data_IF_767815173097
#
_entry.id   IF_767815173097
#
_cell.length_a   1.000
_cell.length_b   1.000
_cell.length_c   1.000
_cell.angle_alpha   90.00
_cell.angle_beta   90.00
_cell.angle_gamma   90.00
#
_symmetry.space_group_name_H-M   'P 1'
#
loop_
_entity.id
_entity.type
_entity.pdbx_description
1 polymer ?
#
# COMPACT_ATOMS: atom_id res chain seq x y z
N UNK A 1 13.11 -1.47 -11.11
CA UNK A 1 12.46 -0.47 -11.38
C UNK A 1 11.97 -0.10 -9.49
N UNK A 2 12.56 1.45 -9.53
CA UNK A 2 12.70 1.69 -8.08
C UNK A 2 11.87 2.43 -8.43
N UNK A 3 11.04 3.01 -7.14
CA UNK A 3 10.09 4.46 -7.02
C UNK A 3 10.26 4.84 -5.73
N UNK A 4 10.74 6.31 -5.62
CA UNK A 4 10.83 6.59 -3.77
C UNK A 4 9.55 6.84 -3.14
N UNK A 5 8.72 7.42 -4.46
CA UNK A 5 6.96 7.31 -4.07
C UNK A 5 6.38 6.99 -5.26
N UNK A 6 4.96 6.33 -4.45
CA UNK A 6 4.35 5.60 -4.83
C UNK A 6 2.57 6.27 -5.02
N UNK A 7 1.95 6.54 -5.44
CA UNK A 7 -0.01 7.13 -5.34
C UNK A 7 -0.33 6.31 -5.72
N UNK A 8 -1.46 5.87 -4.92
CA UNK A 8 -3.02 4.32 -5.15
C UNK A 8 -3.94 5.63 -5.48
N UNK A 9 -3.90 5.91 -6.77
CA UNK A 9 -5.63 6.98 -6.46
C UNK A 9 -6.58 6.38 -6.79
N UNK A 10 -7.60 5.87 -6.04
CA UNK A 10 -9.04 5.76 -6.47
C UNK A 10 -10.21 6.49 -6.68
N UNK A 11 -11.02 5.81 -7.77
CA UNK A 11 -12.14 6.39 -8.46
C UNK A 11 -12.72 6.77 -7.43
N UNK A 12 -13.51 7.93 -7.00
CA UNK A 12 -14.53 8.96 -6.18
C UNK A 12 -15.63 8.69 -6.31
N UNK A 13 -16.12 7.54 -5.38
CA UNK A 13 -17.36 7.23 -4.86
C UNK A 13 -17.73 5.63 -4.72
N UNK A 14 -18.75 5.39 -4.56
CA UNK A 14 -19.27 3.86 -4.05
C UNK A 14 -20.02 3.21 -4.54
N UNK A 15 -19.91 2.27 -5.59
CA UNK A 15 -20.91 1.65 -5.74
C UNK A 15 -20.93 0.12 -6.37
N UNK A 16 -21.66 -1.15 -5.29
CA UNK A 16 -21.38 -2.62 -5.27
C UNK A 16 -20.60 -2.93 -6.13
N UNK A 17 -20.77 -2.38 -7.45
CA UNK A 17 -19.93 -2.90 -8.76
C UNK A 17 -18.09 -2.69 -9.33
N UNK A 18 -18.10 -1.57 -8.01
CA UNK A 18 -16.56 -0.65 -7.91
C UNK A 18 -15.74 -1.69 -8.04
N UNK A 19 -14.67 -1.51 -9.38
CA UNK A 19 -13.44 -2.21 -9.16
C UNK A 19 -12.67 -2.50 -7.85
N UNK A 20 -12.65 -3.57 -7.37
CA UNK A 20 -11.58 -4.00 -5.81
C UNK A 20 -10.51 -3.30 -5.91
N UNK A 21 -9.67 -2.66 -5.20
CA UNK A 21 -8.42 -2.62 -4.81
C UNK A 21 -7.14 -2.88 -4.66
N UNK A 22 -7.87 -4.12 -4.42
CA UNK A 22 -6.77 -5.30 -3.83
C UNK A 22 -5.68 -5.87 -4.48
N UNK A 23 -5.98 -5.85 -6.07
CA UNK A 23 -4.79 -5.78 -7.00
C UNK A 23 -3.86 -4.58 -7.30
N UNK A 24 -4.00 -3.74 -6.70
CA UNK A 24 -3.40 -2.81 -6.69
C UNK A 24 -2.49 -2.01 -5.74
N UNK A 25 -3.28 -2.50 -4.64
CA UNK A 25 -2.64 -2.51 -3.41
C UNK A 25 -1.76 -3.64 -2.65
N UNK A 26 -2.12 -5.34 -3.53
CA UNK A 26 -0.48 -5.82 -3.44
C UNK A 26 0.42 -5.59 -4.37
N UNK A 27 0.40 -5.00 -5.63
CA UNK A 27 1.23 -4.69 -6.83
C UNK A 27 2.23 -3.99 -5.95
N UNK A 28 1.44 -2.89 -5.37
CA UNK A 28 2.68 -1.72 -4.73
C UNK A 28 3.00 -2.26 -4.02
N UNK A 29 2.48 -3.04 -2.97
CA UNK A 29 3.31 -3.60 -1.48
C UNK A 29 4.52 -4.48 -1.86
N UNK A 30 3.90 -5.11 -3.40
CA UNK A 30 5.34 -5.77 -4.05
C UNK A 30 6.39 -4.81 -4.73
N UNK A 31 6.30 -4.09 -5.62
CA UNK A 31 7.35 -3.27 -5.59
C UNK A 31 7.99 -2.16 -4.86
N UNK A 32 6.92 -1.96 -3.66
CA UNK A 32 7.81 -1.06 -2.56
C UNK A 32 8.69 -2.13 -1.72
N UNK A 33 8.11 -2.96 -1.57
CA UNK A 33 9.47 -4.42 -1.03
C UNK A 33 10.53 -4.95 -1.36
N UNK A 34 10.39 -4.69 -2.57
CA UNK A 34 11.26 -5.38 -3.94
C UNK A 34 11.90 -4.09 -4.35
N UNK A 35 12.25 -3.48 -3.71
CA UNK A 35 12.87 -2.39 -4.02
C UNK A 35 14.77 -3.32 -3.38
N UNK A 36 15.79 -2.74 -4.32
CA UNK A 36 16.53 -3.13 -3.54
C UNK A 36 17.46 -2.50 -2.64
N UNK A 37 17.42 -1.25 -2.08
CA UNK A 37 17.90 -0.54 -0.50
C UNK A 37 16.76 0.42 -0.41
N UNK A 38 17.03 0.83 0.80
CA UNK A 38 16.23 2.16 1.03
C UNK A 38 14.71 1.80 1.41
N UNK A 39 13.93 2.42 1.55
CA UNK A 39 12.36 2.90 1.49
C UNK A 39 11.45 3.36 0.98
N UNK A 40 10.38 2.84 0.27
CA UNK A 40 9.55 3.51 -0.21
C UNK A 40 7.83 3.96 0.32
N UNK A 41 7.86 5.72 -0.28
CA UNK A 41 6.83 6.20 0.31
C UNK A 41 5.78 5.56 -0.10
N UNK A 42 4.36 5.33 -0.10
CA UNK A 42 3.21 4.95 -0.54
C UNK A 42 1.76 5.88 0.24
N UNK A 43 1.34 6.25 -1.03
CA UNK A 43 -0.08 7.20 -0.65
C UNK A 43 -1.07 6.37 -1.12
N UNK A 44 -1.99 6.30 -0.19
CA UNK A 44 -3.15 5.59 -1.04
C UNK A 44 -4.45 6.85 -0.73
N UNK A 45 -5.00 7.04 -1.44
CA UNK A 45 -6.57 8.20 -1.48
C UNK A 45 -7.60 6.94 -1.39
N UNK A 46 -8.47 7.49 -0.55
CA UNK A 46 -9.72 7.10 -0.48
C UNK A 46 -9.98 5.55 -0.07
N UNK A 47 -9.20 5.01 0.58
CA UNK A 47 -9.35 4.22 1.69
C UNK A 47 -10.75 4.23 2.78
N UNK A 48 -11.82 4.41 2.52
CA UNK A 48 -13.12 4.68 3.14
C UNK A 48 -13.91 3.72 3.68
N UNK A 49 -13.44 2.27 2.56
CA UNK A 49 -14.14 1.00 3.08
C UNK A 49 -13.31 -0.12 4.00
N UNK A 50 -14.53 -0.70 4.64
CA UNK A 50 -13.40 -1.92 6.09
C UNK A 50 -12.80 -2.65 5.04
N UNK A 51 -13.10 -3.22 3.88
CA UNK A 51 -12.03 -4.40 2.97
C UNK A 51 -11.19 -3.67 2.74
N UNK A 52 -10.95 -2.22 2.68
CA UNK A 52 -9.76 -1.67 1.81
C UNK A 52 -8.77 -1.36 2.66
N UNK A 53 -9.27 -0.80 4.01
CA UNK A 53 -8.53 -0.84 5.15
C UNK A 53 -7.61 -1.58 5.42
N UNK A 54 -8.56 -2.78 5.61
CA UNK A 54 -7.97 -4.27 5.77
C UNK A 54 -6.98 -4.82 4.73
N UNK A 55 -7.06 -4.61 3.55
CA UNK A 55 -6.13 -4.64 2.20
C UNK A 55 -5.14 -4.19 2.58
N UNK A 56 -4.89 -2.66 2.62
CA UNK A 56 -4.16 -1.96 3.02
C UNK A 56 -2.84 -1.93 4.09
N UNK A 57 -3.59 -2.19 5.20
CA UNK A 57 -2.68 -2.50 6.02
C UNK A 57 -2.06 -3.80 6.41
N UNK A 58 -2.59 -4.97 5.19
CA UNK A 58 -2.53 -6.27 5.42
C UNK A 58 -1.02 -6.47 4.10
N UNK A 59 -1.50 -5.70 3.02
CA UNK A 59 -0.41 -5.54 2.09
C UNK A 59 0.84 -4.57 2.27
N UNK A 60 0.45 -3.42 2.59
CA UNK A 60 1.34 -2.16 2.76
C UNK A 60 2.02 -2.06 4.48
N UNK A 61 1.25 -3.17 4.85
CA UNK A 61 1.88 -3.38 6.72
C UNK A 61 1.48 -2.10 7.73
N UNK A 62 0.33 -2.67 8.84
CA UNK A 62 0.12 -1.72 9.35
C UNK A 62 0.99 -0.86 10.44
N UNK A 63 2.08 -1.87 10.88
CA UNK A 63 3.75 -1.42 11.22
C UNK A 63 4.12 -0.57 10.53
N UNK A 64 4.10 -0.24 9.30
CA UNK A 64 4.67 0.74 8.57
C UNK A 64 3.82 2.10 7.76
N UNK A 65 2.53 2.36 8.63
CA UNK A 65 1.26 3.37 8.25
C UNK A 65 2.31 4.41 9.35
N UNK A 66 2.15 5.22 8.62
CA UNK A 66 2.62 6.81 9.10
C UNK A 66 1.86 7.63 9.84
N UNK A 67 0.84 8.27 8.97
CA UNK A 67 -0.33 8.81 9.26
C UNK A 67 -1.27 8.91 8.31
N UNK A 68 -2.44 9.53 8.67
CA UNK A 68 -3.80 9.90 7.60
C UNK A 68 -3.93 11.58 7.53
N UNK A 69 -3.56 12.30 6.64
CA UNK A 69 -4.31 13.51 6.31
C UNK A 69 -5.59 13.28 5.48
N UNK A 70 -7.00 13.52 6.16
CA UNK A 70 -8.26 13.43 5.45
C UNK A 70 -8.39 12.36 4.51
N UNK A 71 -8.82 12.13 3.50
CA UNK A 71 -8.92 10.44 2.84
C UNK A 71 -7.31 9.74 2.14
N UNK A 72 -6.48 10.44 2.75
CA UNK A 72 -4.85 9.85 2.22
C UNK A 72 -4.51 9.52 3.18
N UNK A 73 -4.07 8.41 2.86
CA UNK A 73 -2.85 7.13 3.60
C UNK A 73 -1.44 7.37 3.88
N UNK A 74 -0.46 7.74 4.40
CA UNK A 74 1.00 7.56 4.45
C UNK A 74 1.48 6.01 5.16
N UNK A 75 2.10 5.48 3.86
CA UNK A 75 3.28 4.30 4.49
C UNK A 75 4.16 4.74 3.82
N UNK A 76 5.10 4.07 5.27
CA UNK A 76 7.27 3.98 4.53
C UNK A 76 7.54 2.47 4.79
N UNK A 77 7.65 1.65 3.35
CA UNK A 77 7.69 0.10 3.13
C UNK A 77 9.53 0.07 3.19
N UNK A 78 10.28 -0.44 3.94
CA UNK A 78 11.30 -0.61 4.16
C UNK A 78 11.67 -1.79 2.82
N UNK A 79 13.06 -1.80 2.50
CA UNK A 79 13.35 -2.95 1.29
C UNK A 79 12.91 -4.75 2.38
N UNK A 80 12.97 -5.37 1.02
CA UNK A 80 12.44 -6.91 1.96
C UNK A 80 13.27 -7.56 0.40
N UNK A 81 13.68 -7.05 -0.28
CA UNK A 81 14.31 -8.12 -1.63
C UNK A 81 15.02 -8.93 -0.83
N UNK A 82 16.21 -9.33 0.14
CA UNK A 82 17.22 -9.95 0.14
C UNK A 82 16.72 -11.26 1.15
N UNK A 83 15.10 -11.00 1.57
CA UNK A 83 14.19 -12.49 2.64
C UNK A 83 13.38 -12.77 1.40
N UNK A 84 13.73 -13.26 0.56
CA UNK A 84 12.32 -14.38 0.39
C UNK A 84 11.88 -15.22 1.47
N UNK A 85 10.11 -14.64 1.00
CA UNK A 85 8.96 -15.39 2.18
C UNK A 85 8.83 -14.72 3.52
N UNK A 86 9.38 -13.75 3.66
CA UNK A 86 8.79 -12.80 4.50
C UNK A 86 7.37 -12.37 4.28
N UNK A 87 6.38 -12.41 5.43
CA UNK A 87 4.97 -11.44 5.09
C UNK A 87 5.06 -10.08 4.56
N UNK A 88 4.05 -9.71 4.46
CA UNK A 88 4.02 -7.96 4.01
C UNK A 88 4.07 -7.66 4.70
N UNK A 89 3.75 -8.06 6.36
CA UNK A 89 3.86 -7.08 7.93
C UNK A 89 4.54 -8.15 8.70
N UNK A 90 5.43 -8.37 8.43
CA UNK A 90 6.29 -9.22 9.34
C UNK A 90 6.85 -8.72 10.98
#
# INVERSE_FOLDING_TARGET
MEWDLIMVDAPIGYHDNAPRRMSALYTVGLMARNREEGETDVFVHDVDRVEEDKFSKAFLCEGYFIEQEGRVRHFTIPSHRARLGRPFCP
#
